data_IF_206084671171
#
_entry.id   IF_206084671171
#
_cell.length_a   1.000
_cell.length_b   1.000
_cell.length_c   1.000
_cell.angle_alpha   90.00
_cell.angle_beta   90.00
_cell.angle_gamma   90.00
#
_symmetry.space_group_name_H-M   'P 1'
#
loop_
_entity.id
_entity.type
_entity.pdbx_description
1 polymer ?
#
# COMPACT_ATOMS: atom_id res chain seq x y z
N UNK A 1 2.53 11.87 -24.84
CA UNK A 1 1.77 11.08 -24.08
C UNK A 1 1.89 10.39 -22.55
N UNK A 2 0.72 11.09 -21.76
CA UNK A 2 0.80 10.15 -20.33
C UNK A 2 2.09 9.00 -20.55
N UNK A 3 2.69 9.24 -19.03
CA UNK A 3 3.48 7.49 -18.75
C UNK A 3 2.37 6.61 -18.21
N UNK A 4 2.34 5.58 -18.40
CA UNK A 4 1.69 4.37 -17.68
C UNK A 4 1.99 4.47 -16.27
N UNK A 5 0.92 3.77 -15.42
CA UNK A 5 1.12 3.74 -14.10
C UNK A 5 1.10 3.15 -13.30
N UNK A 6 2.34 2.80 -12.50
CA UNK A 6 3.10 1.66 -11.78
C UNK A 6 2.16 1.66 -10.12
N UNK A 7 1.45 0.54 -9.78
CA UNK A 7 0.92 0.72 -8.48
C UNK A 7 1.72 0.01 -7.54
N UNK A 8 2.07 0.65 -6.15
CA UNK A 8 2.38 0.92 -5.26
C UNK A 8 1.88 0.21 -4.12
N UNK A 9 1.28 -0.94 -4.25
CA UNK A 9 0.34 -1.43 -2.73
C UNK A 9 1.39 -1.56 -1.66
N UNK A 10 1.22 -0.93 -0.98
CA UNK A 10 2.14 -0.69 0.32
C UNK A 10 1.39 -0.94 1.85
N UNK A 11 1.91 -1.58 2.55
CA UNK A 11 1.52 -1.85 4.02
C UNK A 11 2.55 -1.61 5.29
N UNK A 12 1.99 -1.07 6.59
CA UNK A 12 2.99 -1.10 7.30
C UNK A 12 2.89 -1.45 8.36
N UNK A 13 3.94 -1.87 9.27
CA UNK A 13 3.78 -2.24 11.04
C UNK A 13 4.47 -0.85 11.88
N UNK A 14 3.68 -0.60 12.90
CA UNK A 14 4.17 0.63 13.76
C UNK A 14 4.09 0.62 15.10
N UNK A 15 4.97 0.93 15.98
CA UNK A 15 4.93 1.36 16.76
C UNK A 15 4.04 2.01 17.48
N UNK A 16 2.98 2.83 16.77
CA UNK A 16 2.13 4.18 17.30
C UNK A 16 1.51 5.38 16.15
N UNK A 17 0.92 5.79 16.24
CA UNK A 17 0.01 6.28 15.52
C UNK A 17 -0.05 7.57 14.16
N UNK A 18 1.33 8.18 14.67
CA UNK A 18 2.11 9.08 13.70
C UNK A 18 3.76 9.00 13.80
N UNK A 19 4.53 9.50 12.22
CA UNK A 19 6.06 9.06 12.63
C UNK A 19 6.90 10.12 13.63
N UNK A 20 8.03 9.84 13.88
CA UNK A 20 8.67 10.61 14.80
C UNK A 20 8.60 10.59 16.16
N UNK A 21 7.70 10.47 16.98
CA UNK A 21 7.14 10.15 18.25
C UNK A 21 7.37 8.83 18.65
N UNK A 22 6.61 7.63 16.93
CA UNK A 22 6.90 6.44 16.99
C UNK A 22 7.42 6.20 16.12
N UNK A 23 7.95 5.05 16.14
CA UNK A 23 8.69 3.90 14.89
C UNK A 23 7.68 3.57 13.67
N UNK A 24 8.07 3.13 12.52
CA UNK A 24 7.58 2.29 11.30
C UNK A 24 8.60 1.31 11.80
N UNK A 25 8.28 0.23 12.21
CA UNK A 25 8.67 -1.10 12.65
C UNK A 25 9.21 -2.18 11.74
N UNK A 26 8.31 -2.18 10.46
CA UNK A 26 8.10 -2.90 9.16
C UNK A 26 7.27 -2.24 8.10
N UNK A 27 7.61 -2.33 7.30
CA UNK A 27 6.86 -1.87 5.29
C UNK A 27 7.00 -3.04 4.35
N UNK A 28 6.10 -3.11 3.41
CA UNK A 28 6.31 -3.63 2.37
C UNK A 28 5.43 -3.27 1.25
N UNK A 29 6.30 -3.13 0.36
CA UNK A 29 5.11 -3.37 -1.29
C UNK A 29 5.40 -3.79 -1.87
N UNK A 30 4.26 -4.30 -3.15
CA UNK A 30 3.53 -5.25 -4.09
C UNK A 30 4.07 -4.06 -5.11
N UNK A 31 4.48 -4.21 -5.83
CA UNK A 31 4.34 -3.11 -7.52
C UNK A 31 3.87 -3.92 -8.44
N UNK A 32 2.68 -3.37 -9.14
CA UNK A 32 1.51 -3.73 -10.13
C UNK A 32 1.24 -3.19 -11.10
N UNK A 33 1.21 -3.62 -12.29
CA UNK A 33 1.08 -2.62 -13.60
C UNK A 33 0.06 -2.40 -13.96
N UNK A 34 -0.19 -1.26 -14.89
CA UNK A 34 -1.52 -1.22 -14.90
C UNK A 34 -2.41 -2.02 -15.22
N UNK A 35 -2.13 -3.30 -15.80
CA UNK A 35 -3.44 -4.56 -16.28
C UNK A 35 -3.30 -5.01 -14.65
N UNK A 36 -2.77 -5.31 -13.72
CA UNK A 36 -3.24 -5.60 -12.30
C UNK A 36 -1.82 -6.71 -12.08
N UNK A 37 -0.34 -6.98 -13.08
CA UNK A 37 -0.06 -7.95 -12.79
C UNK A 37 1.37 -7.47 -11.47
N UNK A 38 1.05 -8.36 -10.91
CA UNK A 38 2.37 -8.44 -9.82
C UNK A 38 3.55 -7.97 -10.83
N UNK A 39 4.69 -7.20 -10.52
CA UNK A 39 5.73 -7.07 -11.17
C UNK A 39 7.08 -7.43 -10.35
N UNK A 40 6.79 -6.94 -8.82
CA UNK A 40 8.13 -7.46 -8.01
C UNK A 40 7.19 -6.93 -6.40
N UNK A 41 8.23 -7.27 -5.45
CA UNK A 41 7.58 -7.13 -3.92
C UNK A 41 9.01 -6.30 -3.39
N UNK A 42 8.92 -5.69 -2.73
CA UNK A 42 10.10 -4.98 -1.34
C UNK A 42 9.48 -4.78 -0.18
N UNK A 43 10.42 -5.55 0.35
CA UNK A 43 10.43 -5.68 2.06
C UNK A 43 11.35 -5.14 3.06
N UNK A 44 11.22 -4.28 4.05
CA UNK A 44 12.38 -4.13 5.28
C UNK A 44 11.60 -4.33 6.68
N UNK A 45 12.37 -4.80 7.82
CA UNK A 45 12.10 -4.51 8.79
C UNK A 45 13.00 -3.02 9.12
N UNK A 46 13.20 -2.84 10.10
CA UNK A 46 13.19 -0.86 10.34
C UNK A 46 13.93 -1.07 11.71
N UNK A 47 15.28 -0.64 12.31
CA UNK A 47 15.36 -0.30 13.51
C UNK A 47 14.30 0.78 14.15
N UNK A 48 14.16 1.19 15.51
CA UNK A 48 13.12 1.79 16.09
C UNK A 48 13.76 3.19 15.97
N UNK A 49 13.15 4.06 15.78
CA UNK A 49 13.89 5.59 15.37
C UNK A 49 14.56 6.04 16.59
N UNK A 50 15.50 7.01 17.19
CA UNK A 50 16.43 6.98 18.21
C UNK A 50 15.47 8.34 18.61
N UNK A 51 14.86 7.80 20.40
CA UNK A 51 14.11 9.05 21.01
C UNK A 51 12.56 8.68 20.88
N UNK A 52 12.45 7.58 19.79
CA UNK A 52 10.72 7.33 19.72
C UNK A 52 10.65 6.29 20.75
N UNK A 53 9.21 6.13 21.18
CA UNK A 53 9.04 5.50 22.27
C UNK A 53 7.83 4.43 21.85
N UNK A 54 7.20 3.37 21.94
CA UNK A 54 5.61 2.80 21.74
C UNK A 54 4.94 3.51 22.12
N UNK A 55 3.72 4.10 21.58
CA UNK A 55 1.91 4.30 22.20
C UNK A 55 1.57 3.02 22.98
N UNK A 56 1.13 3.48 24.28
CA UNK A 56 0.66 2.38 25.17
C UNK A 56 -0.24 1.62 24.69
N UNK A 57 -1.56 2.21 23.28
CA UNK A 57 -2.69 1.38 23.04
C UNK A 57 -2.10 0.52 21.79
N UNK A 58 -1.27 1.26 21.18
CA UNK A 58 -0.34 0.25 20.19
C UNK A 58 0.48 -1.01 20.83
N UNK A 59 1.47 -0.95 21.84
CA UNK A 59 1.55 -1.92 22.43
C UNK A 59 1.30 -2.93 23.01
N UNK A 60 0.09 -2.69 23.40
CA UNK A 60 -1.26 -3.75 23.89
C UNK A 60 -1.37 -4.50 22.75
N UNK A 61 -2.04 -3.43 21.54
CA UNK A 61 -2.06 -4.99 20.15
C UNK A 61 -0.53 -5.35 20.10
N UNK A 62 0.16 -5.08 19.60
CA UNK A 62 1.32 -6.01 20.07
C UNK A 62 1.85 -7.39 20.87
N UNK A 63 1.24 -6.71 22.19
CA UNK A 63 1.13 -8.20 22.95
C UNK A 63 0.45 -9.13 22.60
N UNK A 64 -0.86 -8.91 22.29
CA UNK A 64 -1.67 -9.80 21.69
C UNK A 64 -1.20 -10.83 19.82
N UNK A 65 -0.17 -10.26 19.68
CA UNK A 65 0.40 -10.76 18.17
C UNK A 65 2.12 -10.76 18.54
N UNK A 66 2.29 -11.92 19.02
CA UNK A 66 3.77 -11.94 19.40
C UNK A 66 4.48 -12.64 18.72
N UNK A 67 4.25 -13.37 17.62
CA UNK A 67 4.91 -13.96 16.33
C UNK A 67 5.11 -12.76 15.26
N UNK A 68 3.80 -12.04 14.63
CA UNK A 68 4.43 -10.61 14.09
C UNK A 68 5.16 -9.64 14.98
N UNK A 69 5.01 -9.48 16.30
CA UNK A 69 5.78 -8.77 16.63
C UNK A 69 7.77 -9.00 16.38
N UNK A 70 7.80 -10.51 17.03
CA UNK A 70 8.90 -11.25 16.68
C UNK A 70 9.46 -11.18 15.08
N UNK A 71 8.63 -11.38 14.08
CA UNK A 71 8.76 -11.30 12.10
C UNK A 71 8.98 -9.77 12.24
N UNK A 72 8.11 -8.80 12.57
CA UNK A 72 8.87 -6.92 11.90
C UNK A 72 9.58 -6.85 13.14
N UNK A 73 10.65 -7.55 14.23
CA UNK A 73 11.46 -6.92 14.51
C UNK A 73 13.01 -8.25 14.55
N UNK A 74 12.78 -9.22 13.53
CA UNK A 74 13.72 -9.78 12.98
C UNK A 74 14.64 -9.14 11.43
N UNK A 75 16.17 -9.12 11.59
CA UNK A 75 16.74 -8.61 10.67
C UNK A 75 16.61 -7.27 10.20
N UNK A 76 16.54 -6.50 11.34
CA UNK A 76 16.03 -5.18 11.46
C UNK A 76 17.51 -4.44 10.61
N UNK A 77 17.18 -3.34 9.94
CA UNK A 77 18.00 -2.68 9.44
C UNK A 77 17.80 -1.01 9.64
N UNK A 78 19.01 0.02 9.80
CA UNK A 78 18.66 1.35 9.69
C UNK A 78 17.55 2.28 8.82
N UNK A 79 16.70 2.75 9.18
CA UNK A 79 15.70 3.33 8.36
C UNK A 79 16.39 4.15 7.40
N UNK A 80 17.51 4.72 7.18
CA UNK A 80 18.29 5.69 6.72
C UNK A 80 18.57 4.66 5.11
N UNK A 81 19.31 3.27 5.16
CA UNK A 81 19.30 2.12 4.80
C UNK A 81 17.87 1.68 3.51
N UNK A 82 17.15 1.65 4.22
CA UNK A 82 16.04 0.97 4.28
C UNK A 82 15.21 1.58 2.97
N UNK A 83 15.22 3.51 3.31
CA UNK A 83 14.63 3.98 2.52
C UNK A 83 15.42 4.59 1.20
N UNK A 84 16.69 4.52 1.28
CA UNK A 84 17.44 4.90 0.02
C UNK A 84 17.33 3.00 -1.07
N UNK A 85 17.13 2.05 -0.66
CA UNK A 85 17.25 0.75 -0.91
C UNK A 85 15.86 0.87 -1.37
N UNK A 86 14.91 1.42 -0.93
CA UNK A 86 13.38 1.78 -1.14
C UNK A 86 13.08 2.47 -2.57
N UNK A 87 14.08 3.03 -2.59
CA UNK A 87 13.79 4.28 -3.28
C UNK A 87 14.37 3.70 -5.17
N UNK A 88 15.80 3.07 -4.51
CA UNK A 88 16.32 2.52 -5.95
C UNK A 88 15.64 1.35 -6.64
N UNK A 89 14.77 0.58 -5.75
CA UNK A 89 13.84 -0.21 -6.10
C UNK A 89 12.65 0.15 -6.85
N UNK A 90 12.01 1.19 -6.64
CA UNK A 90 10.88 1.84 -7.01
C UNK A 90 11.60 2.07 -8.72
N UNK A 91 12.59 2.89 -8.66
CA UNK A 91 13.49 3.35 -9.74
C UNK A 91 13.14 2.01 -10.63
N UNK A 92 14.48 0.88 -10.39
CA UNK A 92 14.63 -0.09 -10.92
C UNK A 92 13.07 -0.61 -11.69
N UNK A 93 12.14 -0.96 -11.01
CA UNK A 93 10.84 -1.07 -11.47
C UNK A 93 10.21 -0.43 -12.33
N UNK A 94 10.30 1.14 -12.14
CA UNK A 94 9.72 2.52 -12.67
C UNK A 94 10.40 1.85 -14.19
N UNK A 95 11.57 1.75 -14.12
CA UNK A 95 12.93 2.14 -15.68
C UNK A 95 12.47 3.48 -16.27
N UNK A 96 12.19 4.21 -15.66
CA UNK A 96 11.54 5.63 -16.26
C UNK A 96 10.59 6.00 -17.55
N UNK A 97 9.46 4.70 -17.71
CA UNK A 97 9.08 4.28 -17.91
C UNK A 97 7.49 4.56 -18.00
N UNK A 98 7.12 4.33 -16.51
CA UNK A 98 6.19 4.61 -16.13
C UNK A 98 6.38 5.54 -14.57
N UNK A 99 4.93 6.12 -14.38
CA UNK A 99 5.06 6.78 -12.80
C UNK A 99 4.79 6.00 -11.78
N UNK A 100 5.20 6.15 -10.87
CA UNK A 100 4.91 5.21 -9.34
C UNK A 100 3.79 5.96 -8.84
N UNK A 101 2.76 5.16 -8.51
CA UNK A 101 1.45 5.72 -7.63
C UNK A 101 1.66 5.24 -6.40
N UNK A 102 1.42 5.92 -5.43
CA UNK A 102 1.37 5.13 -4.00
C UNK A 102 -0.06 4.24 -3.62
N UNK A 103 -0.24 3.49 -3.49
CA UNK A 103 -1.63 2.40 -2.84
C UNK A 103 -1.41 2.63 -1.60
N UNK A 104 -2.70 2.59 -0.72
CA UNK A 104 -2.97 1.66 0.66
C UNK A 104 -4.05 1.71 1.16
N UNK A 105 -4.07 1.05 2.30
CA UNK A 105 -5.84 0.79 2.48
C UNK A 105 -6.01 0.83 4.08
N UNK A 106 -6.17 2.06 4.75
CA UNK A 106 -6.65 3.55 4.19
C UNK A 106 -5.11 3.77 4.06
N UNK A 107 -4.93 4.61 2.67
CA UNK A 107 -3.24 5.58 2.43
C UNK A 107 -3.00 6.81 3.45
N UNK A 108 -3.82 6.88 3.82
CA UNK A 108 -3.80 8.25 5.06
C UNK A 108 -3.25 7.85 6.15
N UNK A 109 -3.08 6.52 6.64
CA UNK A 109 -2.04 6.20 7.43
C UNK A 109 -0.50 5.96 7.19
N UNK A 110 -1.00 4.94 5.92
CA UNK A 110 0.52 4.49 5.42
C UNK A 110 1.38 5.16 4.87
N UNK A 111 0.65 6.09 3.71
CA UNK A 111 1.69 6.92 3.03
C UNK A 111 2.11 8.22 4.54
N UNK A 112 1.35 8.48 5.44
CA UNK A 112 2.16 9.42 6.47
C UNK A 112 3.27 8.86 6.78
N UNK A 113 3.61 7.57 7.04
CA UNK A 113 4.84 7.20 7.84
C UNK A 113 5.72 7.22 6.08
N UNK A 114 5.24 6.63 5.33
CA UNK A 114 6.42 6.17 4.23
C UNK A 114 7.06 7.49 3.55
N UNK A 115 6.11 8.22 3.67
CA UNK A 115 6.36 9.85 2.91
C UNK A 115 7.11 10.81 3.71
N UNK A 116 6.91 10.51 5.26
CA UNK A 116 7.83 11.50 6.47
C UNK A 116 9.12 10.61 6.36
N UNK A 117 9.27 9.13 6.31
CA UNK A 117 10.53 8.76 6.39
C UNK A 117 11.39 8.55 5.18
N UNK A 118 10.86 8.98 3.85
CA UNK A 118 11.32 9.14 2.85
C UNK A 118 11.89 10.68 2.44
N UNK A 119 11.41 11.57 2.82
CA UNK A 119 11.51 12.83 3.14
C UNK A 119 12.67 12.99 4.05
N UNK A 120 12.63 12.44 5.38
CA UNK A 120 13.74 12.33 6.03
C UNK A 120 14.94 11.70 6.08
N UNK A 121 15.20 10.78 5.34
CA UNK A 121 16.18 9.96 5.08
C UNK A 121 16.87 10.19 4.00
N UNK A 122 16.02 10.16 2.60
CA UNK A 122 16.22 11.07 1.28
C UNK A 122 16.40 12.12 0.93
N UNK A 123 15.73 13.13 1.35
CA UNK A 123 15.64 14.18 1.10
C UNK A 123 14.53 14.36 -0.31
N UNK A 124 13.98 13.10 -0.30
CA UNK A 124 13.25 12.97 -1.90
C UNK A 124 11.78 11.79 -1.16
N UNK A 125 11.01 12.03 -2.07
CA UNK A 125 9.85 10.96 -2.55
C UNK A 125 9.72 11.15 -4.25
N UNK A 126 9.47 9.24 -4.35
CA UNK A 126 9.38 8.56 -6.01
C UNK A 126 7.86 8.85 -6.38
N UNK A 127 6.81 8.91 -5.38
CA UNK A 127 5.41 9.44 -5.18
C UNK A 127 5.72 10.93 -5.38
N UNK A 128 4.09 11.00 -5.76
CA UNK A 128 3.64 12.69 -5.53
C UNK A 128 3.33 12.58 -4.22
N UNK A 129 2.78 14.27 -4.16
CA UNK A 129 1.97 14.02 -2.93
C UNK A 129 0.85 13.63 -2.37
N UNK A 130 0.52 12.78 -3.70
CA UNK A 130 -1.18 12.04 -3.17
C UNK A 130 -0.73 11.05 -3.42
N UNK A 131 -1.51 9.90 -2.76
CA UNK A 131 -1.74 8.50 -2.94
C UNK A 131 -3.04 7.92 -3.55
N UNK A 132 -3.69 6.93 -3.59
CA UNK A 132 -4.71 6.50 -3.74
C UNK A 132 -5.10 5.67 -3.04
N UNK A 133 -6.23 6.02 -1.73
CA UNK A 133 -6.83 5.06 -0.91
C UNK A 133 -7.64 4.16 -1.66
N UNK A 134 -7.43 3.17 -1.12
CA UNK A 134 -8.14 1.89 -1.47
C UNK A 134 -9.79 2.49 -0.45
N UNK A 135 -9.82 2.73 0.49
CA UNK A 135 -11.46 2.56 0.77
C UNK A 135 -12.10 3.57 0.39
N UNK A 136 -11.80 4.87 0.09
CA UNK A 136 -12.35 5.92 -1.16
C UNK A 136 -12.57 5.48 -2.31
N UNK A 137 -11.53 4.42 -2.82
CA UNK A 137 -12.69 4.35 -4.30
C UNK A 137 -12.90 2.92 -3.87
N UNK A 138 -13.01 2.36 -3.07
CA UNK A 138 -13.88 1.22 -2.41
C UNK A 138 -15.44 1.55 -2.42
N UNK A 139 -15.02 2.70 -1.72
CA UNK A 139 -16.41 3.68 -1.26
C UNK A 139 -17.43 3.74 -3.04
N UNK A 140 -16.59 4.34 -3.50
CA UNK A 140 -16.25 4.83 -5.27
C UNK A 140 -17.72 3.82 -5.60
N UNK A 141 -16.83 2.51 -5.67
CA UNK A 141 -17.39 1.54 -6.89
C UNK A 141 -18.16 0.72 -6.21
N UNK A 142 -18.52 0.36 -4.76
CA UNK A 142 -19.76 0.01 -4.16
C UNK A 142 -20.87 0.30 -3.73
N UNK A 143 -21.09 2.10 -3.79
CA UNK A 143 -21.70 2.90 -3.43
C UNK A 143 -21.59 2.62 -1.60
N UNK A 144 -20.95 2.14 -1.09
CA UNK A 144 -21.19 1.90 0.51
C UNK A 144 -20.46 3.37 1.07
N UNK A 145 -20.99 3.50 2.58
CA UNK A 145 -20.42 4.29 3.34
C UNK A 145 -19.06 4.50 3.36
N UNK A 146 -18.48 5.22 3.13
CA UNK A 146 -16.72 5.43 3.89
C UNK A 146 -16.68 4.97 5.09
N UNK A 147 -17.69 4.44 6.02
CA UNK A 147 -17.02 3.84 7.53
C UNK A 147 -16.98 2.04 7.14
N UNK A 148 -18.27 2.02 6.27
CA UNK A 148 -19.08 0.52 5.69
C UNK A 148 -17.61 0.02 5.06
N UNK A 149 -16.69 1.24 3.94
CA UNK A 149 -16.04 0.41 3.15
C UNK A 149 -14.97 -0.30 2.85
N UNK A 150 -14.93 -1.29 4.18
CA UNK A 150 -13.80 -2.18 4.85
C UNK A 150 -13.75 -3.71 4.44
N UNK A 151 -13.01 -4.12 4.20
CA UNK A 151 -12.60 -5.97 3.38
C UNK A 151 -13.65 -7.00 3.79
N UNK A 152 -14.54 -6.76 4.73
CA UNK A 152 -15.28 -8.13 5.11
C UNK A 152 -16.89 -7.17 4.67
N UNK A 153 -16.75 -6.56 3.89
CA UNK A 153 -18.11 -5.82 3.34
C UNK A 153 -17.63 -5.48 1.53
N UNK A 154 -16.64 -5.84 1.14
CA UNK A 154 -16.25 -5.79 -0.54
C UNK A 154 -16.86 -7.23 -0.80
N UNK A 155 -17.35 -7.24 -2.08
CA UNK A 155 -17.79 -7.99 -2.85
C UNK A 155 -16.68 -9.27 -2.67
N UNK A 156 -17.19 -10.45 -2.55
CA UNK A 156 -16.43 -11.36 -2.28
C UNK A 156 -15.39 -11.90 -2.70
N UNK A 157 -15.87 -11.65 -4.41
CA UNK A 157 -14.87 -11.67 -6.05
C UNK A 157 -13.54 -11.06 -5.73
N UNK A 158 -13.61 -9.94 -4.60
CA UNK A 158 -12.20 -8.87 -4.50
C UNK A 158 -11.46 -9.73 -3.25
N UNK A 159 -12.19 -10.60 -2.94
CA UNK A 159 -10.93 -11.13 -1.60
C UNK A 159 -10.29 -12.39 -2.05
N UNK A 160 -9.07 -12.33 -1.73
CA UNK A 160 -8.48 -13.72 -2.13
C UNK A 160 -8.78 -14.98 -1.29
N UNK A 161 -9.18 -16.13 -1.68
CA UNK A 161 -9.21 -17.23 -1.08
C UNK A 161 -8.03 -17.73 -0.06
N UNK A 162 -6.87 -17.45 0.01
CA UNK A 162 -5.83 -17.81 0.04
C UNK A 162 -4.72 -17.13 1.13
N UNK A 163 -5.32 -15.70 1.19
CA UNK A 163 -4.00 -15.19 1.88
C UNK A 163 -4.71 -14.46 3.40
N UNK A 164 -4.47 -14.88 4.55
CA UNK A 164 -4.64 -14.45 5.61
C UNK A 164 -3.95 -13.00 5.66
N UNK A 165 -5.05 -12.27 6.57
CA UNK A 165 -4.54 -11.08 7.16
C UNK A 165 -3.52 -11.60 8.27
N UNK A 166 -2.24 -11.36 8.34
CA UNK A 166 -1.31 -11.84 9.19
C UNK A 166 -0.38 -10.58 10.11
N UNK A 167 -0.60 -9.74 10.05
CA UNK A 167 0.29 -8.65 10.52
C UNK A 167 1.75 -8.59 10.09
N UNK A 168 1.79 -9.51 8.99
CA UNK A 168 3.12 -9.27 8.12
C UNK A 168 2.66 -8.32 7.03
N UNK A 169 3.60 -7.00 7.37
CA UNK A 169 3.52 -6.53 6.45
C UNK A 169 3.64 -6.62 4.53
N UNK A 170 4.63 -7.74 4.61
CA UNK A 170 4.51 -8.34 2.74
C UNK A 170 3.26 -9.14 2.57
N UNK A 171 2.45 -9.62 3.29
CA UNK A 171 1.43 -10.61 3.33
C UNK A 171 0.28 -10.23 2.99
N UNK A 172 -0.05 -8.69 4.44
CA UNK A 172 -1.12 -7.62 3.75
C UNK A 172 -1.00 -6.78 2.37
N UNK A 173 0.23 -6.70 2.01
CA UNK A 173 0.44 -5.75 0.86
C UNK A 173 0.28 -6.74 -0.20
N UNK A 174 0.26 -7.99 -0.14
CA UNK A 174 -0.02 -8.95 -1.91
C UNK A 174 -1.65 -9.12 -1.29
N UNK A 175 -1.89 -9.39 0.06
CA UNK A 175 -4.02 -9.17 0.01
C UNK A 175 -4.40 -8.26 -0.65
N UNK A 176 -3.85 -6.92 0.11
CA UNK A 176 -4.22 -5.60 -0.04
C UNK A 176 -4.18 -5.56 -2.09
N UNK A 177 -3.14 -5.81 -2.53
CA UNK A 177 -2.64 -5.75 -4.00
C UNK A 177 -4.04 -6.18 -4.29
N UNK A 178 -4.33 -7.58 -4.19
CA UNK A 178 -5.12 -8.87 -4.70
C UNK A 178 -6.67 -8.02 -5.08
N UNK A 179 -6.95 -7.50 -3.90
CA UNK A 179 -8.04 -6.36 -3.86
C UNK A 179 -7.80 -5.05 -4.74
N UNK A 180 -7.08 -4.57 -4.40
CA UNK A 180 -7.13 -3.36 -5.35
C UNK A 180 -6.83 -3.48 -7.35
N UNK A 181 -6.03 -4.79 -7.75
CA UNK A 181 -6.22 -5.23 -8.48
C UNK A 181 -8.10 -5.43 -9.31
N UNK A 182 -8.45 -6.34 -8.64
CA UNK A 182 -10.04 -6.50 -8.76
C UNK A 182 -10.93 -5.06 -8.97
N UNK A 183 -10.65 -4.38 -8.10
CA UNK A 183 -11.44 -3.19 -8.27
C UNK A 183 -10.85 -2.33 -9.32
N UNK A 184 -9.83 -2.26 -9.72
CA UNK A 184 -9.46 -1.37 -10.53
C UNK A 184 -9.82 -2.22 -12.08
N UNK A 185 -10.01 -3.57 -12.08
CA UNK A 185 -10.50 -4.43 -13.02
C UNK A 185 -12.19 -3.75 -13.01
N UNK A 186 -12.67 -3.77 -11.81
CA UNK A 186 -14.08 -3.31 -11.98
C UNK A 186 -14.95 -2.00 -12.65
N UNK A 187 -13.27 -1.07 -11.91
CA UNK A 187 -13.77 0.33 -12.48
C UNK A 187 -14.07 0.75 -13.82
N UNK A 188 -12.93 -0.21 -14.47
CA UNK A 188 -12.40 -0.05 -16.52
C UNK A 188 -13.48 -0.91 -16.91
N UNK A 189 -14.05 -1.71 -16.38
CA UNK A 189 -15.34 -2.37 -16.51
C UNK A 189 -16.44 -1.34 -16.81
N UNK A 190 -16.45 -0.46 -15.77
CA UNK A 190 -17.90 0.39 -15.56
C UNK A 190 -17.11 1.33 -16.64
N UNK A 191 -15.70 1.98 -16.82
CA UNK A 191 -15.89 3.55 -17.71
C UNK A 191 -15.19 2.64 -19.10
N UNK A 192 -15.06 1.62 -19.56
CA UNK A 192 -15.19 1.21 -20.83
C UNK A 192 -15.95 2.05 -21.70
N UNK A 193 -15.50 2.66 -23.07
CA UNK A 193 -16.48 3.16 -23.39
C UNK A 193 -17.38 2.61 -24.13
N UNK A 194 -19.00 2.44 -24.12
CA UNK A 194 -19.74 1.46 -24.86
C UNK A 194 -19.51 1.66 -26.20
N UNK A 195 -18.85 0.72 -26.66
CA UNK A 195 -19.40 0.48 -28.55
C UNK A 195 -20.87 1.29 -28.96
N UNK A 196 -20.21 2.31 -29.57
CA UNK A 196 -21.35 2.79 -30.26
C UNK A 196 -22.27 2.09 -31.32
N UNK A 197 -23.07 1.34 -30.73
CA UNK A 197 -24.06 0.82 -31.26
C UNK A 197 -23.98 2.02 -32.81
N UNK A 198 -23.98 1.29 -34.07
CA UNK A 198 -23.75 2.13 -35.18
C UNK A 198 -25.59 2.46 -35.27
N UNK A 199 -25.63 3.97 -35.59
CA UNK A 199 -26.84 4.53 -36.21
C UNK A 199 -27.37 3.77 -37.03
N UNK A 200 -29.19 3.33 -37.22
CA UNK A 200 -29.35 2.76 -37.66
C UNK A 200 -29.20 3.49 -39.19
N UNK A 201 -29.17 3.35 -40.00
CA UNK A 201 -29.24 4.06 -41.62
C UNK A 201 -30.62 4.37 -42.16
N UNK A 202 -30.83 5.44 -41.88
CA UNK A 202 -32.45 5.97 -42.60
C UNK A 202 -32.41 5.88 -44.26
#
# INVERSE_FOLDING_TARGET
MAKQETYFVTDIETDGPIPGPHSMLSFASAAYSAEGHLIDTFSANLDMLEGASGHAFTMKFWATEPDAWAACRSDTIAPELAMKNYVKWIRTVCKNTTSPVFVGYPAGFDFTFIFWYLIKFTGESPFSWSALDMKTFAMALTGLDYKQAIKPRLPKTWLPEELPHTHIALDDALEQGHIFCQMLSAWRTQHSPSEEQPLPMS
#
